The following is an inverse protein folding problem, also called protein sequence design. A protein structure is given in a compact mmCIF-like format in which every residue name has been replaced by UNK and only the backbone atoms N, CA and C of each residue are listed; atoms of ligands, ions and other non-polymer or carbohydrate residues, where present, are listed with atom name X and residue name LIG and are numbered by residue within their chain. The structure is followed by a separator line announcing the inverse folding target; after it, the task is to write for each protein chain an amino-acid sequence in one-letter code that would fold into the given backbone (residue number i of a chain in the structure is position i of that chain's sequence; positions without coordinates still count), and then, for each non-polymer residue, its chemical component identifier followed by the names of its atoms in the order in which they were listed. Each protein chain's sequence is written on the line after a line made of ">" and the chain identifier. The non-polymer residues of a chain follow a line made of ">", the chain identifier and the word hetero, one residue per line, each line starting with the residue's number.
data_IF_772051313596
#
_entry.id   IF_772051313596
#
_cell.length_a   1.000
_cell.length_b   1.000
_cell.length_c   1.000
_cell.angle_alpha   90.00
_cell.angle_beta   90.00
_cell.angle_gamma   90.00
#
_symmetry.space_group_name_H-M   'P 1'
#
loop_
_entity.id
_entity.type
_entity.pdbx_description
1 polymer ?
#
# COMPACT_ATOMS: atom_id res chain seq x y z
N UNK A 1 16.63 -9.29 19.71
CA UNK A 1 16.36 -8.99 18.60
C UNK A 1 16.31 -9.96 17.79
N UNK A 2 15.09 -10.73 16.87
CA UNK A 2 15.58 -12.41 16.02
C UNK A 2 16.58 -11.88 15.18
N UNK A 3 17.17 -12.22 14.62
CA UNK A 3 17.92 -11.53 13.00
C UNK A 3 16.79 -12.73 12.13
N UNK A 4 16.49 -12.00 11.41
CA UNK A 4 15.32 -12.41 10.43
C UNK A 4 16.18 -13.24 9.16
N UNK A 5 15.90 -14.65 9.42
CA UNK A 5 15.48 -15.03 7.72
C UNK A 5 15.19 -15.70 7.15
N UNK A 6 15.31 -14.92 6.43
CA UNK A 6 14.16 -15.52 4.31
C UNK A 6 14.16 -16.66 4.67
N UNK A 7 14.84 -18.14 5.34
CA UNK A 7 14.56 -19.35 5.28
C UNK A 7 12.95 -19.67 5.56
N UNK A 8 12.22 -18.55 6.74
CA UNK A 8 10.68 -19.21 7.00
C UNK A 8 9.49 -19.01 6.15
N UNK A 9 10.02 -18.05 5.07
CA UNK A 9 9.36 -17.49 3.96
C UNK A 9 8.79 -18.70 3.09
N UNK A 10 8.11 -19.18 2.88
CA UNK A 10 7.94 -20.59 1.79
C UNK A 10 8.63 -19.91 0.55
N UNK A 11 9.57 -20.60 0.34
CA UNK A 11 10.70 -20.83 -0.60
C UNK A 11 10.52 -20.52 -1.84
N UNK A 12 10.56 -19.03 -2.26
CA UNK A 12 9.77 -18.36 -3.18
C UNK A 12 10.80 -18.04 -4.19
N UNK A 13 10.67 -19.02 -5.32
CA UNK A 13 11.13 -18.81 -6.41
C UNK A 13 11.53 -17.36 -7.00
N UNK A 14 11.29 -15.83 -6.22
CA UNK A 14 11.01 -14.79 -6.70
C UNK A 14 12.43 -14.10 -6.26
N UNK A 15 12.56 -13.73 -7.69
CA UNK A 15 14.29 -12.91 -7.34
C UNK A 15 13.75 -11.44 -7.08
N UNK A 16 14.37 -10.86 -5.42
CA UNK A 16 14.23 -9.42 -5.82
C UNK A 16 14.74 -8.44 -5.65
N UNK A 17 15.18 -7.81 -6.59
CA UNK A 17 15.70 -6.68 -7.06
C UNK A 17 15.53 -5.32 -7.35
N UNK A 18 16.40 -4.71 -7.35
CA UNK A 18 16.16 -3.14 -7.78
C UNK A 18 15.30 -2.68 -8.81
N UNK A 19 14.25 -1.68 -8.77
CA UNK A 19 13.30 -1.64 -10.00
C UNK A 19 14.07 -0.60 -10.56
N UNK A 20 13.77 -1.13 -12.10
CA UNK A 20 14.46 -0.20 -13.08
C UNK A 20 13.24 0.56 -14.19
N UNK A 21 12.99 1.19 -14.81
CA UNK A 21 12.44 1.46 -16.20
C UNK A 21 11.44 0.46 -16.79
N UNK A 22 12.43 -0.68 -16.97
CA UNK A 22 11.85 -1.51 -17.71
C UNK A 22 10.81 -2.29 -17.11
N UNK A 23 10.77 -2.03 -15.95
CA UNK A 23 9.45 -2.89 -14.55
C UNK A 23 8.46 -2.22 -14.43
N UNK A 24 8.47 -1.14 -15.09
CA UNK A 24 7.32 0.06 -15.09
C UNK A 24 6.08 -0.48 -15.27
N UNK A 25 5.62 -1.27 -16.65
CA UNK A 25 4.47 -2.19 -17.00
C UNK A 25 3.97 -3.06 -15.96
N UNK A 26 4.93 -3.66 -15.32
CA UNK A 26 4.61 -5.05 -14.67
C UNK A 26 4.03 -4.22 -13.08
N UNK A 27 4.59 -3.36 -12.63
CA UNK A 27 4.29 -2.25 -11.78
C UNK A 27 3.11 -1.81 -11.68
N UNK A 28 2.82 -1.19 -12.92
CA UNK A 28 1.47 -0.30 -13.05
C UNK A 28 0.47 -1.66 -13.21
N UNK A 29 0.62 -2.80 -13.58
CA UNK A 29 -0.61 -3.93 -13.87
C UNK A 29 -0.69 -4.86 -12.50
N UNK A 30 0.53 -4.25 -11.38
CA UNK A 30 -0.35 -4.85 -10.24
C UNK A 30 -0.97 -3.69 -9.53
N UNK A 31 -0.28 -2.29 -9.75
CA UNK A 31 -0.67 -0.88 -9.11
C UNK A 31 -2.40 -1.02 -9.65
N UNK A 32 -2.96 -1.41 -11.29
CA UNK A 32 -4.37 -1.61 -11.20
C UNK A 32 -5.51 -2.06 -10.50
N UNK A 33 -4.43 -3.39 -10.14
CA UNK A 33 -5.46 -4.50 -9.26
C UNK A 33 -6.18 -3.63 -7.90
N UNK A 34 -5.20 -2.76 -7.00
CA UNK A 34 -5.80 -2.03 -6.16
C UNK A 34 -7.25 -1.35 -6.26
N UNK A 35 -8.03 -1.79 -5.60
CA UNK A 35 -9.73 -1.85 -5.39
C UNK A 35 -9.60 0.00 -5.47
N UNK A 36 -9.03 1.03 -4.81
CA UNK A 36 -8.60 1.99 -4.10
C UNK A 36 -7.72 2.72 -4.57
N UNK A 37 -7.18 3.44 -5.53
CA UNK A 37 -5.92 4.09 -6.32
C UNK A 37 -6.21 5.33 -6.52
N UNK A 38 -4.80 5.96 -6.78
CA UNK A 38 -5.40 7.52 -7.74
C UNK A 38 -5.15 7.08 -9.27
N UNK A 39 -5.93 7.72 -10.20
CA UNK A 39 -6.18 7.08 -11.37
C UNK A 39 -4.58 8.18 -12.35
N UNK A 40 -4.04 7.31 -12.69
CA UNK A 40 -2.96 8.39 -13.67
C UNK A 40 -3.10 8.40 -15.07
N UNK A 41 -2.47 9.27 -15.27
CA UNK A 41 -2.69 9.48 -16.57
C UNK A 41 -1.21 9.26 -17.04
N UNK A 42 -0.72 8.97 -18.34
CA UNK A 42 -0.17 8.58 -19.43
C UNK A 42 1.70 9.17 -18.74
N UNK A 43 2.21 8.76 -18.05
CA UNK A 43 3.31 8.88 -17.63
C UNK A 43 4.04 9.63 -16.38
N UNK A 44 2.49 9.63 -15.73
CA UNK A 44 2.53 9.32 -14.14
C UNK A 44 3.70 8.88 -13.35
N UNK A 45 2.94 6.98 -13.56
CA UNK A 45 3.54 6.45 -13.00
C UNK A 45 5.59 6.35 -13.20
N UNK A 46 5.32 7.10 -14.45
CA UNK A 46 7.42 7.16 -14.87
C UNK A 46 7.70 8.09 -13.88
N UNK A 47 6.94 9.37 -13.84
CA UNK A 47 7.31 10.17 -12.82
C UNK A 47 7.39 9.77 -11.25
N UNK A 48 6.49 9.38 -11.07
CA UNK A 48 6.36 9.00 -9.54
C UNK A 48 7.59 8.09 -8.93
N UNK A 49 8.20 7.17 -9.69
CA UNK A 49 8.98 6.06 -9.71
C UNK A 49 9.82 5.91 -10.04
N UNK A 50 10.77 7.22 -11.00
CA UNK A 50 11.83 7.76 -10.81
C UNK A 50 12.10 9.13 -10.26
N UNK A 51 11.38 9.68 -9.59
CA UNK A 51 11.53 11.08 -8.87
C UNK A 51 13.18 10.48 -7.88
N UNK A 52 13.60 11.72 -7.83
CA UNK A 52 14.83 11.91 -6.61
C UNK A 52 14.37 11.45 -5.61
N UNK A 53 15.26 10.30 -4.39
CA UNK A 53 14.60 9.91 -3.09
C UNK A 53 13.29 8.74 -3.12
N UNK A 54 13.13 8.38 -4.17
CA UNK A 54 12.14 7.12 -4.38
C UNK A 54 13.09 6.25 -4.91
N UNK A 55 13.01 4.88 -4.30
CA UNK A 55 13.59 3.91 -4.41
C UNK A 55 12.74 2.27 -4.33
N UNK A 56 12.43 1.92 -5.55
CA UNK A 56 11.91 0.63 -5.78
C UNK A 56 12.78 -0.67 -5.53
N UNK A 57 11.90 -1.57 -5.12
CA UNK A 57 12.37 -2.96 -5.03
C UNK A 57 11.40 -3.96 -6.06
N UNK A 58 11.91 -4.88 -6.51
CA UNK A 58 10.54 -6.06 -7.56
C UNK A 58 10.89 -6.97 -7.01
N UNK A 59 9.97 -7.79 -6.94
CA UNK A 59 10.10 -9.34 -6.74
C UNK A 59 9.59 -9.81 -8.17
N UNK A 60 10.67 -10.93 -8.73
CA UNK A 60 9.82 -11.14 -10.17
C UNK A 60 10.21 -12.96 -9.98
N UNK A 61 8.98 -13.55 -10.72
CA UNK A 61 8.63 -14.90 -10.99
C UNK A 61 9.50 -15.28 -11.37
N UNK A 62 9.65 -16.79 -11.80
CA UNK A 62 10.54 -17.65 -12.34
C UNK A 62 10.11 -17.32 -13.77
N UNK A 63 9.04 -16.70 -14.35
CA UNK A 63 8.73 -16.96 -15.79
C UNK A 63 8.77 -15.08 -16.03
N UNK A 64 9.79 -14.30 -15.47
CA UNK A 64 10.05 -13.10 -15.33
C UNK A 64 9.48 -12.28 -14.84
N UNK A 65 7.77 -12.31 -14.60
CA UNK A 65 6.91 -11.21 -14.32
C UNK A 65 7.29 -10.95 -13.06
N UNK A 66 6.59 -9.65 -12.91
CA UNK A 66 6.42 -8.97 -11.43
C UNK A 66 5.21 -9.23 -10.52
N UNK A 67 5.78 -9.66 -9.90
CA UNK A 67 4.98 -10.48 -8.44
C UNK A 67 4.05 -9.50 -7.63
N UNK A 68 5.22 -8.76 -6.79
CA UNK A 68 5.27 -8.07 -6.03
C UNK A 68 6.68 -6.58 -6.51
N UNK A 69 6.00 -5.46 -5.60
CA UNK A 69 6.76 -4.58 -5.33
C UNK A 69 6.95 -3.33 -4.13
N UNK A 70 7.49 -2.83 -4.22
CA UNK A 70 7.81 -1.88 -2.93
C UNK A 70 8.59 -0.78 -3.31
N UNK A 71 8.17 0.66 -2.98
CA UNK A 71 8.89 2.02 -3.10
C UNK A 71 8.53 2.50 -1.97
N UNK A 72 9.90 2.73 -1.19
CA UNK A 72 10.57 3.52 0.07
C UNK A 72 10.99 5.22 -1.10
N UNK A 73 10.52 6.16 0.08
CA UNK A 73 10.45 7.36 0.06
C UNK A 73 9.14 8.63 -0.98
N UNK A 74 9.33 9.35 -0.76
CA UNK A 74 8.39 9.68 -1.90
C UNK A 74 8.96 11.56 -2.11
N UNK A 75 10.25 11.76 -3.08
CA UNK A 75 11.11 12.76 -3.00
C UNK A 75 12.03 12.71 -1.80
N UNK A 76 12.00 14.00 -1.07
CA UNK A 76 12.65 14.02 0.32
C UNK A 76 11.45 14.29 1.84
N UNK A 77 9.93 13.40 1.20
CA UNK A 77 9.02 12.93 2.08
C UNK A 77 9.73 11.26 2.06
N UNK A 78 9.19 11.20 3.47
CA UNK A 78 9.17 9.85 4.18
C UNK A 78 10.51 9.09 4.06
N UNK A 79 11.45 9.25 4.09
CA UNK A 79 12.26 9.03 3.58
C UNK A 79 12.94 7.16 4.32
N UNK A 80 12.01 7.07 5.17
CA UNK A 80 12.50 5.69 5.87
C UNK A 80 10.89 4.90 5.99
N UNK A 81 10.21 5.40 5.22
CA UNK A 81 8.68 4.74 4.97
C UNK A 81 8.52 3.84 3.64
N UNK A 82 7.76 2.92 3.36
CA UNK A 82 7.39 1.79 2.34
C UNK A 82 6.30 2.68 2.19
N UNK A 83 6.33 3.60 1.11
CA UNK A 83 5.32 4.47 0.81
C UNK A 83 3.89 4.05 -0.01
N UNK A 84 4.39 2.65 -0.70
CA UNK A 84 3.64 2.19 -1.93
C UNK A 84 4.13 0.64 -1.88
N UNK A 85 3.06 -0.31 -1.94
CA UNK A 85 3.79 -1.48 -2.46
C UNK A 85 2.31 -2.53 -3.03
N UNK A 86 2.69 -3.56 -3.66
CA UNK A 86 1.40 -4.09 -4.35
C UNK A 86 2.25 -5.95 -4.57
N UNK A 87 1.38 -6.05 -4.99
CA UNK A 87 1.20 -8.06 -4.97
C UNK A 87 0.48 -9.04 -4.12
N UNK A 88 1.06 -10.12 -3.99
CA UNK A 88 -0.10 -11.33 -2.97
C UNK A 88 0.96 -10.86 -1.84
N UNK A 89 0.40 -11.07 -0.79
CA UNK A 89 1.28 -11.39 0.89
C UNK A 89 2.52 -11.81 0.76
N UNK A 90 2.48 -13.33 -0.28
CA UNK A 90 3.43 -13.90 0.17
C UNK A 90 4.38 -13.54 -0.85
N UNK A 91 4.44 -12.91 -2.12
CA UNK A 91 5.11 -12.30 -3.01
C UNK A 91 6.04 -11.12 -2.74
N UNK A 92 4.66 -10.50 -1.73
CA UNK A 92 5.24 -9.27 -1.03
C UNK A 92 6.33 -9.02 0.37
N UNK A 93 6.52 -10.41 1.10
CA UNK A 93 6.98 -9.95 2.03
C UNK A 93 8.48 -10.43 2.10
N UNK A 94 9.11 -11.16 1.08
CA UNK A 94 10.28 -11.16 0.67
C UNK A 94 10.77 -9.90 0.17
N UNK A 95 10.20 -8.78 -0.22
CA UNK A 95 10.15 -7.49 -0.76
C UNK A 95 10.45 -7.20 -0.08
N UNK A 96 9.74 -6.88 1.09
CA UNK A 96 9.85 -6.07 2.03
C UNK A 96 10.89 -5.59 3.09
N UNK A 97 10.99 -7.00 3.43
CA UNK A 97 12.16 -7.70 4.17
C UNK A 97 13.47 -7.43 3.66
N UNK A 98 13.71 -7.56 1.82
CA UNK A 98 14.63 -6.96 1.33
C UNK A 98 14.70 -5.51 1.34
N UNK A 99 13.98 -4.83 1.47
CA UNK A 99 13.70 -2.99 1.75
C UNK A 99 14.86 -2.82 3.00
N UNK A 100 13.93 -3.89 4.55
CA UNK A 100 14.63 -3.87 5.58
C UNK A 100 16.24 -4.22 5.94
N UNK A 101 16.78 -5.19 5.05
CA UNK A 101 17.94 -5.36 4.70
C UNK A 101 18.85 -4.47 4.35
N UNK A 102 18.64 -3.77 3.05
CA UNK A 102 19.12 -3.03 2.39
C UNK A 102 18.98 -1.31 3.50
N UNK A 103 18.31 -1.65 4.22
CA UNK A 103 17.81 -0.01 4.94
C UNK A 103 17.07 1.06 4.38
N UNK A 104 16.72 0.53 3.76
CA UNK A 104 15.79 1.34 2.47
C UNK A 104 14.80 1.89 3.18
N UNK A 105 13.94 1.14 4.24
CA UNK A 105 13.21 1.88 5.36
C UNK A 105 12.82 1.15 5.74
N UNK A 106 12.26 1.88 7.83
CA UNK A 106 11.87 0.87 8.71
C UNK A 106 10.44 0.85 8.87
N UNK A 107 9.82 1.75 8.40
CA UNK A 107 8.53 1.66 8.38
C UNK A 107 7.63 1.32 7.54
N UNK A 108 6.32 0.95 7.56
CA UNK A 108 5.69 0.40 6.09
C UNK A 108 3.98 1.17 5.99
N UNK A 109 3.60 1.99 5.30
CA UNK A 109 2.24 2.27 5.49
C UNK A 109 1.29 1.34 4.94
N UNK A 110 0.33 0.98 5.95
CA UNK A 110 -0.74 0.23 5.64
C UNK A 110 -1.95 0.76 5.71
N UNK A 111 -2.45 0.76 4.45
CA UNK A 111 -3.98 1.51 4.35
C UNK A 111 -5.04 0.65 5.34
N UNK A 112 -6.19 1.41 5.54
CA UNK A 112 -7.70 0.67 5.78
C UNK A 112 -7.66 -0.57 4.34
N UNK A 113 -8.24 -1.84 4.79
CA UNK A 113 -8.55 -2.78 4.07
C UNK A 113 -7.54 -3.62 3.44
N UNK A 114 -6.16 -3.44 4.17
CA UNK A 114 -5.17 -3.83 3.70
C UNK A 114 -4.45 -4.77 5.06
N UNK A 115 -5.22 -4.87 6.24
CA UNK A 115 -4.61 -5.36 7.40
C UNK A 115 -4.19 -6.73 7.55
N UNK A 116 -4.70 -7.57 6.58
CA UNK A 116 -4.34 -8.97 6.33
C UNK A 116 -2.63 -9.07 6.53
N UNK A 117 -1.82 -7.89 6.50
CA UNK A 117 -0.66 -7.56 6.34
C UNK A 117 -0.18 -7.58 7.63
N UNK A 118 -1.02 -7.11 8.65
CA UNK A 118 -0.59 -6.38 10.12
C UNK A 118 0.24 -7.89 10.80
N UNK A 119 -0.67 -9.00 11.01
CA UNK A 119 -0.55 -10.10 11.59
C UNK A 119 0.74 -10.72 11.84
N UNK A 120 0.88 -10.75 9.54
CA UNK A 120 2.13 -11.50 9.38
C UNK A 120 3.65 -10.65 10.15
N UNK A 121 3.22 -9.40 10.03
CA UNK A 121 4.93 -7.99 9.95
C UNK A 121 4.75 -8.53 11.69
N UNK A 122 3.59 -8.19 12.51
CA UNK A 122 3.92 -8.64 14.52
C UNK A 122 3.88 -9.57 14.92
N UNK A 123 3.83 -10.65 14.14
CA UNK A 123 4.33 -12.27 14.27
C UNK A 123 5.93 -12.19 13.95
N UNK A 124 6.43 -11.33 13.12
CA UNK A 124 7.94 -11.41 12.50
C UNK A 124 8.52 -9.97 13.95
N UNK A 125 8.00 -10.07 15.03
CA UNK A 125 8.47 -8.53 15.94
C UNK A 125 7.97 -7.51 15.41
N UNK A 126 8.00 -6.96 14.64
CA UNK A 126 7.17 -5.05 13.87
C UNK A 126 6.43 -5.11 14.52
N UNK A 127 6.53 -3.94 15.66
CA UNK A 127 5.54 -2.75 16.08
C UNK A 127 4.42 -2.04 15.07
N UNK A 128 3.00 -2.13 15.39
CA UNK A 128 2.28 -1.54 14.72
C UNK A 128 1.19 -0.14 15.63
N UNK A 129 1.02 0.34 14.62
CA UNK A 129 -0.06 1.96 15.34
C UNK A 129 -1.09 2.21 13.99
N UNK A 130 -1.93 2.36 13.92
CA UNK A 130 -3.36 3.12 13.39
C UNK A 130 -3.13 4.42 14.12
N UNK A 131 -2.98 5.22 12.55
CA UNK A 131 -3.27 6.75 12.69
C UNK A 131 -4.01 7.34 11.42
N UNK A 132 -5.23 8.24 11.91
CA UNK A 132 -5.85 8.83 10.73
C UNK A 132 -4.95 9.68 9.78
N UNK A 133 -4.75 8.94 8.78
CA UNK A 133 -3.83 9.68 7.86
C UNK A 133 -4.07 10.44 6.47
N UNK A 134 -4.98 11.43 6.99
CA UNK A 134 -5.20 12.53 6.13
C UNK A 134 -6.58 13.26 6.15
N UNK A 135 -7.25 14.35 5.53
CA UNK A 135 -8.24 14.72 5.42
C UNK A 135 -8.87 14.91 4.02
N UNK A 136 -10.01 14.31 4.17
CA UNK A 136 -10.80 14.61 3.11
C UNK A 136 -12.56 15.00 3.06
N UNK A 137 -13.06 15.65 1.82
CA UNK A 137 -14.57 16.21 2.32
C UNK A 137 -15.16 15.45 1.09
N UNK A 138 -16.60 14.59 1.44
CA UNK A 138 -17.58 14.50 0.03
C UNK A 138 -18.01 15.72 -0.25
N UNK A 139 -18.02 16.00 -1.66
CA UNK A 139 -18.56 17.29 -2.16
C UNK A 139 -19.96 17.29 -2.44
N UNK A 140 -20.31 16.04 -3.14
CA UNK A 140 -21.18 15.42 -3.71
C UNK A 140 -21.70 14.28 -3.05
N UNK A 141 -22.79 13.77 -2.00
CA UNK A 141 -22.53 12.52 -0.86
C UNK A 141 -23.90 11.87 -1.70
N UNK A 142 -24.82 12.42 -2.78
CA UNK A 142 -25.40 11.87 -3.53
C UNK A 142 -25.03 10.59 -5.03
N UNK A 143 -24.32 11.62 -5.50
CA UNK A 143 -23.00 10.82 -6.40
C UNK A 143 -22.68 9.79 -5.80
N UNK A 144 -21.65 10.02 -4.66
CA UNK A 144 -20.86 9.09 -4.47
C UNK A 144 -21.80 7.85 -3.46
N UNK A 145 -22.70 7.52 -3.16
CA UNK A 145 -23.64 6.76 -2.88
C UNK A 145 -24.50 6.04 -4.12
N UNK A 146 -24.15 6.68 -5.50
CA UNK A 146 -24.62 6.10 -6.38
C UNK A 146 -23.02 5.06 -7.13
N UNK A 147 -22.18 5.43 -6.72
CA UNK A 147 -21.05 4.61 -6.90
C UNK A 147 -20.85 3.21 -5.85
N UNK A 148 -21.81 3.18 -4.51
CA UNK A 148 -21.58 2.17 -4.19
C UNK A 148 -22.18 0.80 -4.39
N UNK A 149 -21.81 -0.46 -4.45
CA UNK A 149 -22.89 -1.58 -4.29
C UNK A 149 -24.29 -1.67 -4.21
N UNK A 150 -25.23 -1.80 -4.77
CA UNK A 150 -26.35 -2.08 -4.63
C UNK A 150 -26.69 -2.34 -2.96
N UNK A 151 -25.95 -3.63 -2.21
CA UNK A 151 -26.53 -4.18 -1.15
C UNK A 151 -25.60 -2.78 0.20
N UNK A 152 -24.50 -1.58 0.09
CA UNK A 152 -24.20 -0.89 0.59
C UNK A 152 -25.46 0.32 0.52
N UNK A 153 -25.77 0.63 -0.59
CA UNK A 153 -26.64 1.42 -0.81
C UNK A 153 -28.38 1.96 0.48
N UNK A 154 -28.35 1.05 0.73
CA UNK A 154 -29.59 1.24 1.95
C UNK A 154 -29.22 1.68 3.38
N UNK A 155 -28.07 1.43 3.66
CA UNK A 155 -27.39 1.69 4.74
C UNK A 155 -27.29 3.14 4.99
N UNK A 156 -27.30 4.00 4.39
CA UNK A 156 -26.15 5.57 4.53
C UNK A 156 -27.49 6.70 4.91
N UNK A 157 -27.34 7.19 5.84
CA UNK A 157 -27.15 8.34 6.60
C UNK A 157 -25.56 9.17 5.93
N UNK A 158 -25.67 9.77 4.99
CA UNK A 158 -24.25 9.93 4.52
C UNK A 158 -23.64 11.30 5.16
N UNK A 159 -24.00 11.47 6.04
CA UNK A 159 -23.46 13.30 6.38
C UNK A 159 -22.65 13.10 7.25
N UNK A 160 -21.82 11.85 7.85
CA UNK A 160 -20.63 12.14 8.66
C UNK A 160 -19.29 11.35 8.27
N UNK A 161 -18.05 12.25 7.89
CA UNK A 161 -16.81 11.40 6.93
C UNK A 161 -16.49 10.37 8.42
N UNK A 162 -16.69 10.03 9.33
CA UNK A 162 -16.34 8.75 9.93
C UNK A 162 -17.24 7.77 9.65
N UNK A 163 -18.13 7.40 8.86
CA UNK A 163 -19.08 6.23 8.65
C UNK A 163 -18.63 6.52 6.86
N UNK A 164 -18.44 7.29 6.34
CA UNK A 164 -18.03 6.94 5.14
C UNK A 164 -16.21 6.56 4.78
N UNK A 165 -15.33 6.65 5.67
CA UNK A 165 -14.04 6.40 5.27
C UNK A 165 -13.22 5.88 6.81
N UNK A 166 -13.99 5.75 7.71
CA UNK A 166 -13.57 4.94 9.41
C UNK A 166 -13.01 6.00 10.67
N UNK A 167 -12.71 5.35 11.16
CA UNK A 167 -12.33 6.07 12.24
C UNK A 167 -11.28 4.64 12.75
N UNK A 168 -10.43 5.43 14.10
CA UNK A 168 -9.81 4.62 15.27
C UNK A 168 -10.60 4.54 16.30
N UNK A 169 -10.51 3.47 16.96
CA UNK A 169 -11.87 3.20 18.14
C UNK A 169 -10.38 3.42 19.26
N UNK A 170 -11.51 3.42 20.89
CA UNK A 170 -11.00 3.75 21.78
C UNK A 170 -9.88 3.11 22.28
N UNK A 171 -9.61 1.73 21.42
CA UNK A 171 -8.35 0.69 22.00
C UNK A 171 -7.51 0.92 20.79
N UNK A 172 -7.20 2.07 19.98
CA UNK A 172 -6.43 2.35 19.02
C UNK A 172 -6.40 1.61 17.58
N UNK A 173 -7.70 1.32 17.40
CA UNK A 173 -7.88 -0.27 16.22
C UNK A 173 -8.76 0.50 15.58
N UNK A 174 -8.31 0.13 13.74
CA UNK A 174 -8.91 0.63 12.82
C UNK A 174 -10.45 0.67 12.75
N UNK A 175 -11.36 0.84 12.73
CA UNK A 175 -12.72 0.82 12.56
C UNK A 175 -12.94 1.14 11.35
N UNK A 176 -13.35 0.59 10.28
CA UNK A 176 -13.25 0.41 8.61
C UNK A 176 -14.91 1.48 8.46
N UNK A 177 -14.83 2.48 7.63
CA UNK A 177 -15.88 2.72 6.83
C UNK A 177 -16.58 2.11 5.54
N UNK A 178 -17.27 3.07 4.96
CA UNK A 178 -17.66 2.55 3.79
C UNK A 178 -16.64 2.45 2.67
N UNK A 179 -16.20 3.28 2.55
CA UNK A 179 -14.83 3.37 1.45
C UNK A 179 -13.73 3.40 2.28
N UNK A 180 -13.54 1.58 2.09
CA UNK A 180 -12.52 1.18 2.29
C UNK A 180 -11.03 1.82 1.32
N UNK A 181 -11.17 3.13 1.28
CA UNK A 181 -10.26 3.99 0.31
C UNK A 181 -8.66 4.12 1.14
N UNK A 182 -7.97 3.78 0.31
CA UNK A 182 -6.07 3.53 -0.01
C UNK A 182 -5.82 4.86 -0.63
N UNK A 183 -6.12 5.91 -0.39
CA UNK A 183 -5.68 7.08 -1.39
C UNK A 183 -3.35 6.87 -0.91
N UNK A 184 -3.44 5.72 -1.89
CA UNK A 184 -2.18 5.94 -1.86
C UNK A 184 -1.57 7.06 -3.07
N UNK A 185 -0.83 7.95 -2.05
CA UNK A 185 0.30 9.18 -2.73
C UNK A 185 -0.77 10.32 -2.35
N UNK A 186 0.23 10.85 -1.18
CA UNK A 186 -0.07 12.31 -1.63
C UNK A 186 0.51 12.70 -2.55
N UNK A 187 -0.01 12.99 -3.64
CA UNK A 187 0.21 13.46 -4.56
C UNK A 187 0.33 14.71 -4.75
N UNK A 188 0.79 15.28 -3.78
CA UNK A 188 1.15 16.72 -3.61
C UNK A 188 2.60 16.95 -4.66
N UNK A 189 2.54 16.83 -6.00
CA UNK A 189 3.35 17.63 -6.18
C UNK A 189 4.01 19.09 -5.95
#
# INVERSE_FOLDING_TARGET
>A
MADWQLSDLPASRLKVQEFTPADLPGVEALYRRHRWRTLREPGDSQAYYTMPGTRGLVARAADGRIAAYAFCGKGGDFPDYVCEWGGPRDALLPVLAAVRRRKMAQQILIPAGAEDLVNPLVDQGCGWVALPSGQWAVLDPERLAECLPPEMRKTTRPSHPREWLGSIDQDGQPVPGILNVAVWGFDSV
#
